data_IF_155517916241
#
_entry.id   IF_155517916241
#
_cell.length_a   1.000
_cell.length_b   1.000
_cell.length_c   1.000
_cell.angle_alpha   90.00
_cell.angle_beta   90.00
_cell.angle_gamma   90.00
#
_symmetry.space_group_name_H-M   'P 1'
#
loop_
_entity.id
_entity.type
_entity.pdbx_description
1 polymer ?
#
# COMPACT_ATOMS: atom_id res chain seq x y z
N UNK A 1 45.05 44.08 22.54
CA UNK A 1 44.26 42.98 21.69
C UNK A 1 43.11 42.82 21.98
N UNK A 2 42.20 42.64 21.32
CA UNK A 2 40.73 42.70 21.37
C UNK A 2 40.73 41.28 20.75
N UNK A 3 40.14 40.58 21.38
CA UNK A 3 40.05 38.88 21.49
C UNK A 3 39.47 38.48 20.93
N UNK A 4 39.63 37.59 19.47
CA UNK A 4 38.40 37.19 18.63
C UNK A 4 37.19 36.83 19.08
N UNK A 5 36.35 37.59 18.33
CA UNK A 5 34.87 37.56 19.14
C UNK A 5 34.08 36.35 18.80
N UNK A 6 34.39 35.25 17.77
CA UNK A 6 34.45 33.69 18.15
C UNK A 6 34.89 33.45 19.11
N UNK A 7 35.71 32.94 19.84
CA UNK A 7 36.29 32.39 21.10
C UNK A 7 34.28 32.25 22.03
N UNK A 8 33.92 33.17 21.88
CA UNK A 8 32.70 33.54 22.72
C UNK A 8 31.42 32.48 22.21
N UNK A 9 32.06 31.76 21.01
CA UNK A 9 30.79 30.66 20.37
C UNK A 9 31.62 29.54 20.07
N UNK A 10 32.84 29.30 21.12
CA UNK A 10 33.13 27.85 21.02
C UNK A 10 32.78 27.24 22.65
N UNK A 11 32.11 26.28 23.07
CA UNK A 11 31.89 26.06 24.33
C UNK A 11 33.04 25.81 25.05
N UNK A 12 32.75 26.02 26.56
CA UNK A 12 33.99 25.98 27.40
C UNK A 12 34.36 24.29 27.37
N UNK A 13 33.93 23.34 26.84
CA UNK A 13 35.12 21.98 26.96
C UNK A 13 34.62 21.95 25.41
N UNK A 14 34.80 22.39 24.37
CA UNK A 14 34.24 21.98 22.97
C UNK A 14 33.51 20.84 22.27
N UNK A 15 32.06 20.97 23.57
CA UNK A 15 30.85 20.06 22.81
C UNK A 15 30.15 20.87 22.33
N UNK A 16 30.20 21.13 20.90
CA UNK A 16 29.29 21.39 20.05
C UNK A 16 28.22 20.89 20.09
N UNK A 17 26.68 20.99 20.54
CA UNK A 17 25.21 20.60 19.41
C UNK A 17 25.33 20.84 17.94
N UNK A 18 25.78 20.12 17.90
CA UNK A 18 25.48 19.58 16.27
C UNK A 18 24.65 18.31 15.97
N UNK A 19 23.37 18.29 15.73
CA UNK A 19 22.60 17.44 15.35
C UNK A 19 22.88 16.76 14.08
N UNK A 20 24.03 16.71 13.52
CA UNK A 20 24.72 16.17 12.02
C UNK A 20 25.95 15.51 12.26
N UNK A 21 26.69 16.13 13.41
CA UNK A 21 28.03 16.24 13.49
C UNK A 21 28.22 15.19 15.05
N UNK A 22 28.66 14.41 14.61
CA UNK A 22 28.59 12.80 16.41
C UNK A 22 30.42 12.49 16.62
N UNK A 23 30.67 13.02 17.25
CA UNK A 23 31.99 12.87 17.95
C UNK A 23 32.85 11.43 18.23
N UNK A 24 34.18 10.82 17.64
CA UNK A 24 34.24 9.54 17.36
C UNK A 24 34.81 9.55 17.85
N UNK A 25 36.22 10.52 18.06
CA UNK A 25 37.60 10.17 18.67
C UNK A 25 38.19 11.68 18.97
N UNK A 26 38.21 11.86 20.55
CA UNK A 26 39.34 12.93 20.40
C UNK A 26 40.55 12.75 21.08
N UNK A 27 41.97 12.90 20.41
CA UNK A 27 42.84 12.32 20.74
C UNK A 27 43.00 13.47 22.41
N UNK A 28 43.91 12.65 23.31
CA UNK A 28 44.20 12.83 24.69
C UNK A 28 45.10 14.07 24.38
N UNK A 29 45.67 14.86 23.82
CA UNK A 29 46.56 16.23 23.06
C UNK A 29 45.61 17.22 23.00
N UNK A 30 44.63 16.69 22.34
CA UNK A 30 43.04 17.72 21.62
C UNK A 30 43.74 17.74 20.22
N UNK A 31 44.87 17.43 19.67
CA UNK A 31 45.46 17.50 18.37
C UNK A 31 44.75 16.57 17.00
N UNK A 32 43.79 15.87 17.48
CA UNK A 32 43.04 14.62 16.33
C UNK A 32 41.59 14.96 17.11
N UNK A 33 40.50 15.53 16.07
CA UNK A 33 39.39 15.03 16.16
C UNK A 33 38.71 14.76 15.34
N UNK A 34 37.96 13.35 15.67
CA UNK A 34 36.87 12.51 14.73
C UNK A 34 36.07 13.56 14.76
N UNK A 35 34.91 13.22 13.72
CA UNK A 35 33.36 12.98 13.89
C UNK A 35 32.98 12.29 12.40
N UNK A 36 31.73 11.77 12.89
CA UNK A 36 31.01 10.74 11.94
C UNK A 36 29.69 12.04 11.50
N UNK A 37 29.50 11.95 10.47
CA UNK A 37 28.43 13.00 9.98
C UNK A 37 27.51 11.93 9.34
N UNK A 38 26.43 12.92 10.36
CA UNK A 38 24.80 11.71 9.67
C UNK A 38 24.41 12.14 8.28
N UNK A 39 23.95 11.58 7.17
CA UNK A 39 23.90 12.14 6.01
C UNK A 39 22.64 11.78 5.62
N UNK A 40 21.45 11.21 6.73
CA UNK A 40 19.97 10.90 6.53
C UNK A 40 19.57 11.93 5.92
N UNK A 41 19.81 13.59 6.69
CA UNK A 41 18.94 14.35 6.55
C UNK A 41 19.09 14.46 4.60
N UNK A 42 20.12 14.56 4.14
CA UNK A 42 20.38 15.46 2.66
C UNK A 42 20.42 13.81 2.31
N UNK A 43 20.47 12.59 2.30
CA UNK A 43 20.27 11.35 1.44
C UNK A 43 18.22 10.69 1.51
N UNK A 44 17.91 11.48 2.26
CA UNK A 44 16.42 11.10 2.21
C UNK A 44 15.42 12.10 1.26
N UNK A 45 14.76 11.97 0.32
CA UNK A 45 13.85 12.92 0.03
C UNK A 45 12.43 12.26 -0.75
N UNK A 46 11.18 12.85 -0.92
CA UNK A 46 10.36 12.08 -1.85
C UNK A 46 9.49 13.16 -2.31
N UNK A 47 8.51 12.67 -3.15
CA UNK A 47 7.75 13.69 -3.66
C UNK A 47 6.62 12.75 -3.96
N UNK A 48 5.31 13.48 -4.25
CA UNK A 48 3.93 13.23 -4.49
C UNK A 48 3.78 13.97 -5.92
N UNK A 49 3.15 12.97 -6.42
CA UNK A 49 2.95 12.95 -7.90
C UNK A 49 1.14 12.37 -8.33
N UNK A 50 0.24 13.11 -9.31
CA UNK A 50 -0.56 12.83 -9.63
C UNK A 50 -1.47 12.68 -8.13
N UNK A 51 -2.00 13.66 -7.13
CA UNK A 51 -2.72 13.69 -6.41
C UNK A 51 -4.08 13.84 -7.21
N UNK A 52 -5.11 12.87 -6.59
CA UNK A 52 -6.82 13.08 -6.09
C UNK A 52 -7.31 13.03 -5.87
N UNK A 53 -8.35 13.31 -5.36
CA UNK A 53 -8.96 13.65 -3.99
C UNK A 53 -10.78 14.01 -4.60
N UNK A 54 -11.67 12.66 -4.34
CA UNK A 54 -12.77 12.22 -5.01
C UNK A 54 -13.69 12.81 -3.82
N UNK A 55 -15.26 13.00 -4.47
CA UNK A 55 -16.05 13.88 -3.36
C UNK A 55 -16.54 12.33 -2.59
N UNK A 56 -16.43 10.81 -3.26
CA UNK A 56 -17.52 9.58 -2.79
C UNK A 56 -16.68 9.55 -1.51
N UNK A 57 -15.30 9.96 -1.01
CA UNK A 57 -14.84 9.99 0.24
C UNK A 57 -13.43 8.77 0.22
N UNK A 58 -12.65 9.09 -0.68
CA UNK A 58 -11.45 8.64 -1.07
C UNK A 58 -10.47 9.58 -1.77
N UNK A 59 -9.19 9.54 -1.48
CA UNK A 59 -7.97 10.46 -1.94
C UNK A 59 -6.94 9.31 -2.88
N UNK A 60 -6.78 9.46 -3.96
CA UNK A 60 -4.83 8.34 -4.62
C UNK A 60 -4.08 9.59 -4.78
N UNK A 61 -3.03 9.11 -4.62
CA UNK A 61 -1.42 9.42 -5.24
C UNK A 61 -0.34 8.48 -4.94
N UNK A 62 0.18 9.11 -6.39
CA UNK A 62 1.51 8.00 -5.89
C UNK A 62 2.58 8.82 -5.27
N UNK A 63 3.61 8.15 -4.37
CA UNK A 63 4.66 8.76 -3.74
C UNK A 63 5.53 7.88 -4.38
N UNK A 64 6.82 8.79 -4.44
CA UNK A 64 8.06 8.39 -5.03
C UNK A 64 9.13 8.70 -3.97
N UNK A 65 10.33 8.15 -3.66
CA UNK A 65 11.31 7.97 -3.52
C UNK A 65 12.33 8.44 -4.13
N UNK A 66 12.91 9.85 -3.72
CA UNK A 66 13.91 10.62 -4.89
C UNK A 66 14.98 10.55 -3.92
N UNK A 67 15.27 10.06 -2.67
CA UNK A 67 16.47 9.65 -1.96
C UNK A 67 17.22 7.97 -1.62
N UNK A 68 17.76 8.19 -1.16
CA UNK A 68 18.79 6.77 -1.33
C UNK A 68 18.78 6.23 0.20
N UNK A 69 17.73 6.57 1.16
CA UNK A 69 17.27 5.90 1.95
C UNK A 69 15.70 5.49 1.92
N UNK A 70 15.45 4.13 2.76
CA UNK A 70 14.09 4.13 2.98
C UNK A 70 13.28 4.74 3.87
N UNK A 71 12.27 5.36 3.75
CA UNK A 71 11.47 6.17 4.39
C UNK A 71 9.79 5.63 5.18
N UNK A 72 9.82 5.43 6.21
CA UNK A 72 8.51 5.03 6.92
C UNK A 72 7.72 5.98 6.35
N UNK A 73 6.31 6.06 5.67
CA UNK A 73 5.37 6.61 5.40
C UNK A 73 4.42 7.23 7.16
N UNK A 74 4.82 8.22 7.90
CA UNK A 74 3.50 8.30 9.00
C UNK A 74 2.63 8.73 9.04
N UNK A 75 2.46 10.06 8.15
CA UNK A 75 0.92 10.22 8.20
C UNK A 75 0.62 10.94 6.59
N UNK A 76 -0.67 11.08 6.61
CA UNK A 76 -1.72 11.81 5.19
C UNK A 76 -2.18 12.46 5.98
N UNK A 77 -1.81 13.92 5.51
CA UNK A 77 -3.17 14.74 5.71
C UNK A 77 -3.72 15.50 4.48
N UNK A 78 -4.96 15.43 4.82
CA UNK A 78 -5.79 16.50 3.80
C UNK A 78 -6.10 18.04 4.61
N UNK A 79 -5.77 18.77 3.52
CA UNK A 79 -6.22 20.18 4.50
C UNK A 79 -5.79 20.14 6.05
N UNK A 80 -5.19 20.00 6.34
CA UNK A 80 -4.39 19.60 7.87
C UNK A 80 -4.41 18.59 8.50
N UNK A 81 -6.21 17.73 8.15
CA UNK A 81 -6.60 16.90 8.73
C UNK A 81 -6.08 15.34 8.86
N UNK A 82 -5.66 14.42 9.14
CA UNK A 82 -4.69 13.25 9.01
C UNK A 82 -6.19 12.26 8.83
N UNK A 83 -5.88 11.07 8.19
CA UNK A 83 -6.46 10.19 7.72
C UNK A 83 -5.47 8.97 7.57
N UNK A 84 -6.64 7.43 7.75
CA UNK A 84 -5.73 6.59 7.50
C UNK A 84 -5.81 6.27 6.01
N UNK A 85 -4.52 5.54 5.72
CA UNK A 85 -4.00 5.46 4.78
C UNK A 85 -3.41 4.00 4.30
N UNK A 86 -3.58 3.39 3.29
CA UNK A 86 -2.92 2.30 2.62
C UNK A 86 -1.81 2.40 1.84
N UNK A 87 -0.64 1.78 1.89
CA UNK A 87 0.28 1.86 0.85
C UNK A 87 0.63 0.67 -0.19
N UNK A 88 0.82 0.64 -1.55
CA UNK A 88 0.02 -0.74 -2.08
C UNK A 88 1.13 -1.61 -1.90
N UNK A 89 2.28 -1.51 -2.18
CA UNK A 89 3.85 -2.34 -1.95
C UNK A 89 3.88 -2.56 -0.20
N UNK A 90 3.58 -1.40 0.73
CA UNK A 90 3.82 -0.98 1.77
C UNK A 90 2.97 -1.41 2.48
N UNK A 91 2.12 -1.84 2.34
CA UNK A 91 0.26 -1.68 2.96
C UNK A 91 1.07 -2.51 4.60
N UNK A 92 1.70 -3.48 4.98
CA UNK A 92 1.92 -4.05 6.00
C UNK A 92 3.25 -3.26 7.32
N UNK A 93 3.75 -2.09 6.15
CA UNK A 93 4.83 -1.28 6.99
C UNK A 93 5.43 -0.18 6.88
N UNK A 94 4.43 0.29 5.81
CA UNK A 94 4.24 1.65 5.40
C UNK A 94 5.87 2.17 5.43
N UNK A 95 6.19 1.19 4.43
CA UNK A 95 8.06 1.86 4.11
C UNK A 95 7.80 1.60 2.68
N UNK A 96 8.78 3.16 2.34
CA UNK A 96 8.94 3.54 0.79
C UNK A 96 10.42 3.34 0.71
N UNK A 97 10.66 2.13 0.02
CA UNK A 97 11.93 1.73 -0.27
C UNK A 97 12.64 3.13 -1.01
N UNK A 98 14.00 3.16 -1.06
CA UNK A 98 15.09 3.56 -1.93
C UNK A 98 14.79 3.79 -3.64
N UNK A 99 14.98 4.89 -3.93
CA UNK A 99 14.63 5.01 -4.95
C UNK A 99 13.23 4.51 -5.97
N UNK A 100 12.42 3.67 -4.79
CA UNK A 100 11.01 3.02 -5.34
C UNK A 100 10.12 4.09 -5.46
N UNK A 101 9.06 4.08 -6.01
CA UNK A 101 7.51 4.12 -6.02
C UNK A 101 6.02 3.45 -5.17
N UNK A 102 5.52 3.98 -4.81
CA UNK A 102 4.31 3.05 -4.71
C UNK A 102 2.99 3.92 -4.63
N UNK A 103 1.68 3.41 -4.80
CA UNK A 103 0.71 4.19 -4.86
C UNK A 103 0.19 4.66 -3.25
N UNK A 104 -0.67 5.28 -3.32
CA UNK A 104 -1.32 5.69 -1.83
C UNK A 104 -2.83 5.59 -1.52
N UNK A 105 -3.47 4.88 -0.83
CA UNK A 105 -5.01 5.37 -0.71
C UNK A 105 -5.05 5.92 0.73
N UNK A 106 -6.24 6.58 0.68
CA UNK A 106 -6.54 7.57 1.33
C UNK A 106 -8.02 7.23 1.96
N UNK A 107 -8.93 6.79 2.89
CA UNK A 107 -9.82 7.04 3.68
C UNK A 107 -10.55 7.89 4.17
N UNK A 108 -11.11 8.92 3.36
CA UNK A 108 -11.68 9.72 3.97
C UNK A 108 -13.14 9.57 4.11
N UNK A 109 -13.75 8.65 3.70
CA UNK A 109 -15.24 8.36 4.35
C UNK A 109 -14.95 7.68 5.77
N UNK A 110 -14.35 6.88 6.31
CA UNK A 110 -14.16 6.02 7.37
C UNK A 110 -13.92 7.48 8.33
N UNK A 111 -13.23 8.35 8.32
CA UNK A 111 -13.40 9.70 9.27
C UNK A 111 -14.45 10.70 9.67
N UNK A 112 -15.62 9.98 8.88
CA UNK A 112 -16.78 11.09 8.66
C UNK A 112 -16.73 12.18 8.00
N UNK A 113 -15.73 13.09 7.60
CA UNK A 113 -15.04 13.93 6.49
C UNK A 113 -16.38 13.45 5.53
N UNK A 114 -16.77 14.50 4.75
CA UNK A 114 -16.64 14.47 3.11
C UNK A 114 -16.02 16.08 2.59
N UNK A 115 -16.15 15.79 1.17
CA UNK A 115 -15.63 16.85 0.06
C UNK A 115 -16.86 16.83 -0.68
N UNK A 116 -16.72 18.23 -1.28
CA UNK A 116 -17.80 18.44 -2.81
C UNK A 116 -16.94 18.73 -3.67
N UNK A 117 -17.17 18.23 -4.96
CA UNK A 117 -16.67 18.50 -6.23
C UNK A 117 -16.15 20.18 -5.97
N UNK A 118 -15.29 19.99 -6.69
CA UNK A 118 -14.50 22.03 -6.18
C UNK A 118 -14.00 22.65 -5.36
N UNK A 119 -14.12 21.78 -4.28
CA UNK A 119 -13.80 22.34 -3.12
C UNK A 119 -11.71 21.92 -2.80
N UNK A 120 -11.62 23.21 -2.81
CA UNK A 120 -9.96 23.52 -2.69
C UNK A 120 -9.23 22.44 -1.12
N UNK A 121 -8.09 21.85 -2.00
CA UNK A 121 -7.50 20.76 -1.11
C UNK A 121 -6.32 20.68 -1.29
N UNK A 122 -5.29 19.80 -0.55
CA UNK A 122 -4.16 20.36 -0.24
C UNK A 122 -3.44 19.13 0.62
N UNK A 123 -2.92 18.45 -0.40
CA UNK A 123 -2.37 16.72 0.32
C UNK A 123 -0.97 17.26 0.86
N UNK A 124 -0.60 16.34 2.18
CA UNK A 124 0.52 16.62 3.22
C UNK A 124 1.14 15.72 3.46
N UNK A 125 2.19 15.03 3.52
CA UNK A 125 2.52 13.81 3.69
C UNK A 125 3.82 13.79 4.79
N UNK A 126 3.75 13.43 5.48
CA UNK A 126 5.30 12.93 6.65
C UNK A 126 5.46 11.62 6.36
N UNK A 127 7.36 11.83 6.27
CA UNK A 127 7.99 10.56 5.98
C UNK A 127 8.79 10.20 7.47
N UNK A 128 9.53 9.07 7.47
CA UNK A 128 10.61 9.18 8.93
C UNK A 128 11.80 8.12 8.01
N UNK A 129 13.39 8.92 8.32
CA UNK A 129 13.85 8.43 7.93
C UNK A 129 15.00 8.11 9.53
N UNK A 130 15.45 6.57 9.91
CA UNK A 130 16.18 6.61 11.17
C UNK A 130 17.65 7.16 10.61
N UNK A 131 18.03 7.80 11.36
CA UNK A 131 19.24 8.59 12.02
C UNK A 131 20.00 7.13 12.63
N UNK A 132 21.31 8.05 12.26
CA UNK A 132 22.44 7.17 12.92
C UNK A 132 23.01 6.70 14.74
N UNK A 133 21.85 7.70 15.45
CA UNK A 133 21.61 7.53 16.57
C UNK A 133 19.92 6.72 17.20
N UNK A 134 18.97 6.48 16.29
CA UNK A 134 18.15 6.22 16.24
C UNK A 134 16.62 6.86 16.45
N UNK A 135 17.38 8.50 16.45
CA UNK A 135 16.08 9.88 16.12
C UNK A 135 15.70 9.37 15.02
N UNK A 136 14.61 9.24 14.69
CA UNK A 136 14.51 9.62 13.21
C UNK A 136 14.06 10.85 12.99
N UNK A 137 14.85 10.96 11.52
CA UNK A 137 14.22 12.66 10.81
C UNK A 137 12.84 12.30 10.43
N UNK A 138 12.27 13.65 10.56
CA UNK A 138 10.91 13.91 9.81
C UNK A 138 10.97 14.70 8.56
N UNK A 139 10.04 14.01 7.80
CA UNK A 139 9.96 15.00 6.40
C UNK A 139 8.71 15.30 6.02
N UNK A 140 8.76 16.29 5.48
CA UNK A 140 7.16 16.46 5.00
C UNK A 140 7.41 17.22 3.60
N UNK A 141 6.29 16.33 3.02
CA UNK A 141 6.06 17.19 1.39
C UNK A 141 4.84 17.12 1.02
N UNK A 142 4.34 18.67 -0.06
CA UNK A 142 2.50 18.60 0.11
C UNK A 142 2.74 19.09 -1.31
N UNK A 143 1.57 18.88 -1.57
CA UNK A 143 1.18 19.38 -3.00
C UNK A 143 0.86 21.09 -2.79
N UNK A 144 0.95 21.36 -4.70
CA UNK A 144 0.04 22.35 -4.32
C UNK A 144 -1.30 22.66 -4.38
N UNK A 145 -2.68 23.17 -3.54
CA UNK A 145 -3.79 23.64 -3.54
C UNK A 145 -4.44 23.19 -5.18
N UNK A 146 -5.22 22.17 -5.51
CA UNK A 146 -5.90 21.57 -6.34
C UNK A 146 -7.59 21.29 -5.53
N UNK A 147 -8.14 21.01 -7.04
CA UNK A 147 -10.23 20.57 -6.88
C UNK A 147 -10.09 19.19 -6.37
N UNK A 148 -11.15 19.27 -5.45
CA UNK A 148 -11.42 17.76 -5.54
C UNK A 148 -12.21 17.01 -6.98
N UNK A 149 -12.30 16.67 -7.19
CA UNK A 149 -13.06 16.00 -8.48
C UNK A 149 -14.47 14.50 -8.29
N UNK A 150 -15.11 14.42 -9.49
CA UNK A 150 -15.92 13.71 -9.16
C UNK A 150 -15.82 12.55 -9.36
N UNK A 151 -16.21 11.30 -8.46
CA UNK A 151 -15.40 10.11 -8.71
C UNK A 151 -15.81 9.52 -9.85
N UNK A 152 -14.74 9.13 -10.39
CA UNK A 152 -14.96 8.50 -12.02
C UNK A 152 -15.31 6.56 -11.12
N UNK A 153 -16.37 6.17 -11.93
CA UNK A 153 -16.93 4.85 -11.85
C UNK A 153 -15.40 3.45 -12.53
N UNK A 154 -15.00 2.58 -11.07
CA UNK A 154 -13.95 2.03 -10.75
C UNK A 154 -14.82 0.93 -11.37
N UNK A 155 -13.97 -0.20 -11.94
CA UNK A 155 -14.41 -1.49 -12.12
C UNK A 155 -12.90 -2.89 -12.10
N UNK A 156 -13.81 -3.97 -11.23
CA UNK A 156 -12.85 -4.89 -11.17
C UNK A 156 -13.15 -6.20 -11.96
N UNK A 157 -11.81 -7.23 -12.37
CA UNK A 157 -12.17 -8.75 -12.80
C UNK A 157 -11.48 -9.53 -12.45
N UNK A 158 -12.00 -10.66 -11.89
CA UNK A 158 -11.21 -11.97 -11.45
C UNK A 158 -11.28 -12.72 -13.18
N UNK A 159 -9.80 -12.43 -13.37
CA UNK A 159 -9.31 -14.00 -14.39
C UNK A 159 -9.15 -15.35 -14.41
N UNK A 160 -10.75 -15.51 -14.62
CA UNK A 160 -10.47 -17.03 -14.85
C UNK A 160 -9.13 -18.39 -15.09
N UNK A 161 -9.37 -17.89 -16.41
CA UNK A 161 -7.63 -18.54 -16.66
C UNK A 161 -6.88 -18.64 -15.61
N UNK A 162 -6.89 -17.46 -14.81
CA UNK A 162 -5.16 -17.26 -14.00
C UNK A 162 -5.29 -17.77 -12.59
N UNK A 163 -6.69 -18.07 -12.33
CA UNK A 163 -7.45 -18.26 -11.26
C UNK A 163 -7.72 -19.43 -10.58
N UNK A 164 -7.69 -20.38 -9.82
CA UNK A 164 -7.83 -21.88 -9.38
C UNK A 164 -7.88 -22.20 -7.98
N UNK A 165 -8.63 -22.79 -7.56
CA UNK A 165 -9.06 -23.31 -6.29
C UNK A 165 -8.29 -24.98 -6.18
N UNK A 166 -7.11 -25.29 -5.05
CA UNK A 166 -6.00 -26.42 -5.03
C UNK A 166 -7.03 -27.09 -3.48
N UNK A 167 -7.31 -27.79 -3.73
CA UNK A 167 -7.83 -28.97 -2.26
C UNK A 167 -6.01 -29.50 -2.36
N UNK A 168 -6.31 -29.39 -0.55
CA UNK A 168 -4.73 -29.79 -0.35
C UNK A 168 -5.03 -31.16 0.66
N UNK A 169 -6.24 -31.09 1.40
CA UNK A 169 -6.69 -31.76 2.22
C UNK A 169 -8.15 -32.04 2.38
N UNK A 170 -9.05 -32.70 3.08
CA UNK A 170 -10.37 -33.37 3.27
C UNK A 170 -11.18 -31.68 3.47
N UNK A 171 -10.64 -30.87 4.95
CA UNK A 171 -10.50 -29.82 5.29
C UNK A 171 -9.95 -28.28 4.71
N UNK A 172 -9.27 -28.56 4.21
CA UNK A 172 -8.37 -27.14 3.91
C UNK A 172 -7.98 -27.32 2.27
N UNK A 173 -8.17 -25.85 2.06
CA UNK A 173 -8.39 -25.91 0.34
C UNK A 173 -7.45 -23.98 0.22
N UNK A 174 -6.88 -24.16 -0.90
CA UNK A 174 -5.84 -22.59 -1.26
C UNK A 174 -6.83 -22.03 -2.38
N UNK A 175 -6.40 -20.76 -2.36
CA UNK A 175 -7.55 -20.08 -3.20
C UNK A 175 -6.88 -19.19 -4.03
N UNK A 176 -6.57 -19.05 -5.19
CA UNK A 176 -5.61 -18.52 -5.86
C UNK A 176 -6.34 -17.64 -6.45
N UNK A 177 -6.43 -16.11 -6.87
CA UNK A 177 -6.88 -14.94 -7.58
C UNK A 177 -6.20 -13.97 -8.16
N UNK A 178 -6.37 -14.09 -9.96
CA UNK A 178 -5.81 -13.26 -10.38
C UNK A 178 -6.82 -12.09 -10.37
N UNK A 179 -6.85 -10.73 -9.91
CA UNK A 179 -7.73 -9.79 -10.25
C UNK A 179 -7.04 -8.49 -10.78
N UNK A 180 -7.76 -8.04 -11.88
CA UNK A 180 -7.57 -6.94 -12.68
C UNK A 180 -8.29 -5.96 -12.42
N UNK A 181 -7.55 -4.43 -12.49
CA UNK A 181 -8.73 -3.44 -12.73
C UNK A 181 -9.01 -2.79 -13.88
N UNK A 182 -10.33 -3.30 -14.37
CA UNK A 182 -10.49 -2.84 -16.00
C UNK A 182 -10.80 -1.83 -15.86
N UNK A 183 -11.18 -0.76 -15.09
CA UNK A 183 -12.01 0.84 -14.93
C UNK A 183 -11.10 1.34 -15.08
N UNK A 184 -11.03 2.94 -15.50
CA UNK A 184 -10.76 3.96 -15.84
C UNK A 184 -9.76 4.86 -14.28
N UNK A 185 -10.30 4.09 -13.72
CA UNK A 185 -9.97 4.91 -12.05
C UNK A 185 -8.84 3.92 -10.86
N UNK A 186 -7.88 4.82 -10.03
CA UNK A 186 -7.63 3.44 -9.05
C UNK A 186 -8.86 2.91 -8.22
N UNK A 187 -8.09 1.48 -7.69
CA UNK A 187 -9.03 0.54 -6.69
C UNK A 187 -8.59 0.47 -5.83
N UNK A 188 -8.55 0.28 -4.69
CA UNK A 188 -8.01 -0.54 -3.53
C UNK A 188 -9.19 -1.65 -3.85
N UNK A 189 -8.47 -3.01 -3.66
CA UNK A 189 -8.93 -4.59 -3.18
C UNK A 189 -9.03 -4.72 -1.45
N UNK A 190 -11.08 -4.60 -0.89
CA UNK A 190 -10.75 -4.36 -0.05
C UNK A 190 -10.96 -6.06 1.10
N UNK A 191 -11.98 -6.91 0.58
CA UNK A 191 -12.20 -8.07 1.12
C UNK A 191 -12.50 -9.22 -0.17
N UNK A 192 -12.18 -10.19 0.32
CA UNK A 192 -12.10 -11.77 -0.91
C UNK A 192 -12.90 -12.70 0.14
N UNK A 193 -14.03 -13.04 -0.84
CA UNK A 193 -15.34 -13.50 -0.15
C UNK A 193 -15.99 -14.92 -0.40
N UNK A 194 -16.56 -15.68 0.18
CA UNK A 194 -17.37 -16.91 -0.47
C UNK A 194 -18.75 -16.51 -0.25
N UNK A 195 -19.32 -17.44 -1.38
CA UNK A 195 -20.95 -16.67 -1.58
C UNK A 195 -21.65 -15.54 -1.22
N UNK A 196 -21.11 -15.40 0.10
CA UNK A 196 -21.98 -14.38 0.44
C UNK A 196 -20.60 -13.07 0.89
N UNK A 197 -20.73 -11.49 0.80
CA UNK A 197 -19.66 -10.76 1.28
C UNK A 197 -19.38 -10.87 3.22
N UNK A 198 -20.50 -11.52 3.61
CA UNK A 198 -20.41 -11.53 5.17
C UNK A 198 -19.12 -13.09 5.16
N UNK A 199 -18.79 -13.77 4.38
CA UNK A 199 -17.81 -14.64 4.61
C UNK A 199 -16.74 -14.72 4.19
N UNK A 200 -16.16 -13.00 4.53
CA UNK A 200 -14.78 -12.84 3.97
C UNK A 200 -13.69 -13.79 4.50
N UNK A 201 -12.53 -13.79 3.91
CA UNK A 201 -11.01 -14.23 4.04
C UNK A 201 -10.69 -13.55 4.82
N UNK A 202 -9.67 -13.76 5.85
CA UNK A 202 -8.62 -13.33 6.78
C UNK A 202 -7.32 -13.37 5.95
N UNK A 203 -6.90 -14.39 5.91
CA UNK A 203 -5.77 -14.48 5.41
C UNK A 203 -5.20 -14.41 3.84
N UNK A 204 -5.01 -13.18 3.55
CA UNK A 204 -5.04 -12.85 1.76
C UNK A 204 -2.71 -12.97 1.71
N UNK A 205 -2.02 -12.94 0.96
CA UNK A 205 -0.75 -12.78 0.90
C UNK A 205 -1.22 -12.71 -1.00
N UNK A 206 -0.38 -11.45 -1.48
CA UNK A 206 -0.40 -10.96 -2.56
C UNK A 206 1.11 -11.61 -2.93
N UNK A 207 0.74 -12.51 -3.81
CA UNK A 207 2.25 -13.43 -4.60
C UNK A 207 2.61 -12.20 -5.38
N UNK A 208 2.04 -11.60 -6.60
CA UNK A 208 2.64 -10.16 -7.27
C UNK A 208 1.60 -9.64 -7.36
N UNK A 209 1.72 -8.00 -7.37
CA UNK A 209 1.08 -6.90 -7.58
C UNK A 209 0.79 -6.35 -6.25
N UNK A 210 -0.45 -5.49 -5.59
CA UNK A 210 -0.75 -4.83 -4.80
C UNK A 210 -2.40 -4.59 -4.64
N UNK A 211 -3.09 -4.70 -3.61
CA UNK A 211 -3.96 -4.49 -2.98
C UNK A 211 -4.24 -3.04 -3.74
N UNK A 212 -3.80 -2.30 -3.94
CA UNK A 212 -4.36 -0.66 -4.67
C UNK A 212 -3.84 -1.30 -6.10
N UNK A 213 -4.91 -0.80 -7.19
CA UNK A 213 -4.47 -1.08 -8.60
C UNK A 213 -4.71 0.04 -8.91
N UNK A 214 -3.73 0.66 -10.26
CA UNK A 214 -4.18 1.91 -11.49
C UNK A 214 -5.11 0.72 -12.60
N UNK A 215 -5.35 2.05 -13.07
CA UNK A 215 -5.84 0.90 -14.71
C UNK A 215 -5.28 0.09 -15.22
N UNK A 216 -5.79 -1.43 -15.68
CA UNK A 216 -5.08 -2.30 -16.28
C UNK A 216 -4.10 -2.95 -15.19
N UNK A 217 -3.54 -2.52 -14.32
CA UNK A 217 -2.73 -3.52 -13.15
C UNK A 217 -3.71 -4.65 -12.62
N UNK A 218 -3.09 -5.48 -12.23
CA UNK A 218 -3.33 -6.99 -11.73
C UNK A 218 -2.26 -7.15 -10.28
N UNK A 219 -3.21 -8.13 -9.73
CA UNK A 219 -2.67 -8.44 -8.09
C UNK A 219 -3.21 -10.09 -8.60
N UNK A 220 -2.13 -10.68 -8.25
CA UNK A 220 -2.01 -12.31 -8.13
C UNK A 220 -2.60 -12.68 -6.53
N UNK A 221 -3.16 -13.00 -5.97
CA UNK A 221 -3.67 -13.17 -4.38
C UNK A 221 -3.73 -15.14 -3.90
N UNK A 222 -3.07 -15.20 -3.09
CA UNK A 222 -2.62 -16.54 -2.14
C UNK A 222 -3.60 -16.27 -1.11
N UNK A 223 -5.27 -16.96 -1.04
CA UNK A 223 -5.60 -17.20 0.52
C UNK A 223 -5.79 -19.17 0.79
N UNK A 224 -5.81 -18.79 2.01
CA UNK A 224 -5.39 -20.16 2.97
C UNK A 224 -6.36 -20.53 3.90
N UNK A 225 -6.87 -19.43 4.08
CA UNK A 225 -7.58 -19.59 5.25
C UNK A 225 -9.51 -19.62 5.05
N UNK A 226 -9.30 -21.07 3.99
CA UNK A 226 -10.97 -21.01 3.18
C UNK A 226 -11.58 -21.60 4.92
N UNK A 227 -12.39 -20.72 4.95
CA UNK A 227 -13.44 -21.59 6.10
C UNK A 227 -14.97 -22.10 5.27
N UNK A 228 -14.38 -22.33 3.85
CA UNK A 228 -15.62 -23.05 3.61
C UNK A 228 -14.84 -24.06 2.77
N UNK A 229 -15.35 -25.57 3.19
CA UNK A 229 -14.65 -26.98 2.57
C UNK A 229 -15.60 -26.76 0.82
N UNK A 230 -14.28 -27.34 0.07
CA UNK A 230 -14.63 -27.51 -1.17
C UNK A 230 -14.70 -29.30 -1.21
N UNK A 231 -14.74 -29.72 -0.23
CA UNK A 231 -15.10 -31.24 -0.28
C UNK A 231 -16.30 -31.91 -0.23
N UNK A 232 -17.15 -32.96 -0.64
CA UNK A 232 -15.98 -33.65 -2.16
C UNK A 232 -15.96 -32.49 -3.17
N UNK A 233 -15.00 -33.12 -3.83
CA UNK A 233 -14.25 -32.54 -5.06
C UNK A 233 -15.51 -32.01 -6.31
N UNK A 234 -15.67 -30.90 -6.59
CA UNK A 234 -16.97 -30.72 -7.73
C UNK A 234 -18.20 -30.10 -6.62
N UNK A 235 -17.54 -29.68 -5.25
CA UNK A 235 -18.22 -28.53 -4.41
C UNK A 235 -18.02 -27.45 -5.24
N UNK A 236 -19.33 -26.84 -5.62
CA UNK A 236 -18.99 -25.13 -6.47
C UNK A 236 -19.54 -23.83 -4.95
N UNK A 237 -18.38 -23.24 -5.26
CA UNK A 237 -18.23 -21.75 -4.46
C UNK A 237 -18.41 -20.69 -5.24
N UNK A 238 -19.61 -19.64 -4.99
CA UNK A 238 -18.99 -17.98 -5.94
C UNK A 238 -17.65 -17.69 -4.88
N UNK A 239 -16.61 -17.43 -5.16
CA UNK A 239 -15.56 -16.40 -4.99
C UNK A 239 -16.07 -15.26 -5.83
N UNK A 240 -15.76 -14.10 -4.47
CA UNK A 240 -15.52 -13.01 -4.95
C UNK A 240 -14.68 -11.74 -4.39
N UNK A 241 -14.48 -10.54 -4.93
CA UNK A 241 -13.45 -9.90 -4.21
C UNK A 241 -14.27 -8.38 -4.10
N UNK A 242 -14.12 -7.86 -3.33
CA UNK A 242 -15.13 -6.54 -3.23
C UNK A 242 -14.16 -5.21 -2.70
N UNK A 243 -14.81 -3.75 -3.59
CA UNK A 243 -13.47 -2.69 -3.32
C UNK A 243 -14.50 -1.78 -1.96
N UNK A 244 -13.79 -0.98 -1.50
CA UNK A 244 -14.46 -0.14 -0.45
C UNK A 244 -15.74 0.64 -0.64
N UNK A 245 -15.79 0.80 -2.29
CA UNK A 245 -16.83 1.39 -3.19
C UNK A 245 -18.01 0.62 -3.28
N UNK A 246 -18.13 -0.79 -3.15
CA UNK A 246 -18.81 -1.81 -3.35
C UNK A 246 -18.96 -2.42 -4.91
N UNK A 247 -18.05 -1.57 -5.57
CA UNK A 247 -17.03 -2.53 -7.01
C UNK A 247 -17.17 -4.02 -6.61
N UNK A 248 -17.54 -4.33 -6.93
CA UNK A 248 -17.28 -6.26 -7.20
C UNK A 248 -17.54 -7.46 -8.33
N UNK A 249 -16.57 -8.51 -8.55
CA UNK A 249 -16.62 -9.30 -9.22
C UNK A 249 -16.68 -10.68 -8.59
N UNK A 250 -17.09 -11.50 -9.17
CA UNK A 250 -17.68 -13.29 -8.88
C UNK A 250 -17.79 -14.22 -9.34
N UNK A 251 -16.75 -15.37 -9.43
CA UNK A 251 -16.74 -16.53 -9.80
C UNK A 251 -17.07 -17.49 -9.18
N UNK A 252 -17.90 -18.23 -10.14
CA UNK A 252 -18.20 -20.21 -9.37
C UNK A 252 -16.77 -21.13 -9.42
N UNK A 253 -16.19 -20.96 -8.26
CA UNK A 253 -14.87 -22.20 -8.68
C UNK A 253 -15.17 -23.33 -7.83
N UNK A 254 -14.12 -24.37 -7.96
CA UNK A 254 -14.61 -26.16 -7.82
C UNK A 254 -13.02 -26.13 -7.30
N UNK A 255 -12.40 -27.14 -6.66
CA UNK A 255 -11.54 -27.30 -6.46
C UNK A 255 -10.82 -28.37 -7.25
N UNK A 256 -9.67 -28.29 -7.46
CA UNK A 256 -8.29 -29.81 -7.48
C UNK A 256 -7.67 -30.30 -6.64
N UNK A 257 -7.29 -31.21 -6.79
CA UNK A 257 -5.91 -31.83 -6.00
C UNK A 257 -4.74 -31.52 -6.96
N UNK A 258 -3.78 -30.99 -6.29
CA UNK A 258 -2.52 -30.91 -7.06
C UNK A 258 -2.11 -32.02 -7.74
N UNK A 259 -1.55 -32.14 -8.82
CA UNK A 259 -1.36 -33.03 -9.71
C UNK A 259 -1.78 -33.50 -10.62
N UNK A 260 -3.19 -33.82 -10.82
CA UNK A 260 -3.79 -34.06 -11.47
C UNK A 260 -4.78 -33.12 -12.34
N UNK A 261 -4.61 -32.91 -13.77
CA UNK A 261 -5.01 -32.23 -14.53
C UNK A 261 -6.83 -32.77 -14.84
N UNK A 262 -7.47 -32.17 -14.79
CA UNK A 262 -8.73 -31.84 -15.44
C UNK A 262 -9.42 -30.93 -14.91
N UNK A 263 -9.52 -29.81 -15.89
CA UNK A 263 -10.43 -29.53 -17.30
C UNK A 263 -11.58 -29.42 -17.05
N UNK A 264 -12.09 -28.32 -17.18
CA UNK A 264 -13.28 -27.57 -17.95
C UNK A 264 -14.78 -28.18 -17.10
N UNK A 265 -15.63 -27.47 -16.72
CA UNK A 265 -17.06 -27.60 -17.21
C UNK A 265 -17.46 -27.03 -17.95
N UNK A 266 -18.13 -27.71 -19.29
CA UNK A 266 -18.38 -27.18 -20.23
C UNK A 266 -20.05 -27.19 -20.07
N UNK A 267 -20.90 -26.23 -20.38
CA UNK A 267 -22.12 -26.19 -20.11
C UNK A 267 -22.70 -27.37 -20.83
N UNK A 268 -23.56 -28.41 -20.48
CA UNK A 268 -24.06 -29.42 -21.58
C UNK A 268 -25.17 -28.59 -21.99
N UNK A 269 -25.96 -28.07 -22.58
CA UNK A 269 -27.17 -28.18 -23.32
C UNK A 269 -27.75 -29.22 -23.68
N UNK A 270 -28.64 -29.54 -22.56
CA UNK A 270 -29.37 -30.42 -23.18
C UNK A 270 -30.67 -30.13 -24.14
N UNK A 271 -30.64 -31.09 -25.41
CA UNK A 271 -31.20 -30.93 -26.22
C UNK A 271 -32.33 -31.96 -26.22
N UNK A 272 -33.61 -31.45 -25.87
CA UNK A 272 -35.06 -33.02 -25.92
C UNK A 272 -35.10 -33.23 -27.15
N UNK A 273 -34.63 -34.39 -27.61
CA UNK A 273 -35.46 -35.52 -28.50
C UNK A 273 -36.42 -36.56 -28.29
N UNK A 274 -37.55 -35.44 -28.43
CA UNK A 274 -38.70 -36.35 -28.43
C UNK A 274 -38.59 -37.46 -29.18
N UNK A 275 -38.89 -38.80 -29.27
CA UNK A 275 -39.56 -39.74 -30.10
C UNK A 275 -40.82 -40.31 -29.25
#
# INVERSE_FOLDING_TARGET
DVGNPYVANIPVDGDYDFDVFKRVFFSTNGLVKLFSLDYTALASSFQIENPEVFDTGYATFKIKNTGSKDLTISAVRINDESYEFDLGKGINTRILNASDNDLVWVDIKSSGQSFQTDDVVKITVEAESVALDNNPYIFTNSTNNFFVEEAREGDIKINRPNSKVVQVDAANSEIYLEVENTGDTTVILKDFYADNENNTFVNKHYISGSPILNPGQKAYVKITDSLIPFDPLGTEHKIGVITPNNIKDELLFTSNYEDFKISIVEKVELFHLKL
#
